data_IF_380042052002
#
_entry.id   IF_380042052002
#
_cell.length_a   1.000
_cell.length_b   1.000
_cell.length_c   1.000
_cell.angle_alpha   90.00
_cell.angle_beta   90.00
_cell.angle_gamma   90.00
#
_symmetry.space_group_name_H-M   'P 1'
#
loop_
_entity.id
_entity.type
_entity.pdbx_description
1 polymer ?
#
# COMPACT_ATOMS: atom_id res chain seq x y z
N UNK A 1 -42.24 -59.95 -13.45
CA UNK A 1 -41.81 -58.73 -12.62
C UNK A 1 -40.76 -57.29 -13.72
N UNK A 2 -41.48 -56.65 -14.71
CA UNK A 2 -40.58 -56.28 -15.37
C UNK A 2 -39.30 -55.34 -14.55
N UNK A 3 -38.17 -55.17 -15.23
CA UNK A 3 -37.00 -54.50 -14.73
C UNK A 3 -37.30 -53.01 -14.83
N UNK A 4 -37.46 -52.22 -13.65
CA UNK A 4 -37.33 -50.69 -13.45
C UNK A 4 -36.56 -50.11 -14.91
N UNK A 5 -37.01 -49.09 -16.12
CA UNK A 5 -35.84 -48.24 -16.04
C UNK A 5 -35.46 -47.62 -15.67
N UNK A 6 -34.16 -47.82 -15.83
CA UNK A 6 -32.78 -46.43 -15.17
C UNK A 6 -32.89 -45.25 -15.76
N UNK A 7 -33.38 -44.16 -15.56
CA UNK A 7 -33.72 -42.82 -16.43
C UNK A 7 -32.06 -42.56 -15.56
N UNK A 8 -31.18 -42.68 -16.59
CA UNK A 8 -29.79 -41.82 -17.04
C UNK A 8 -30.10 -40.86 -16.06
N UNK A 9 -29.41 -40.66 -15.08
CA UNK A 9 -29.00 -39.48 -13.99
C UNK A 9 -28.95 -38.32 -15.02
N UNK A 10 -29.12 -37.04 -14.28
CA UNK A 10 -28.68 -35.91 -15.49
C UNK A 10 -27.39 -35.45 -14.65
N UNK A 11 -26.54 -36.79 -15.09
CA UNK A 11 -25.46 -36.08 -14.21
C UNK A 11 -24.83 -35.02 -15.29
N UNK A 12 -25.17 -33.77 -15.08
CA UNK A 12 -23.98 -32.44 -14.76
C UNK A 12 -22.88 -32.76 -15.57
N UNK A 13 -23.94 -32.43 -17.12
CA UNK A 13 -22.77 -31.97 -18.56
C UNK A 13 -23.20 -30.38 -18.59
N UNK A 14 -21.94 -29.83 -17.29
CA UNK A 14 -22.46 -27.95 -17.32
C UNK A 14 -21.54 -27.70 -18.70
N UNK A 15 -22.05 -27.50 -19.90
CA UNK A 15 -21.62 -26.74 -20.67
C UNK A 15 -20.32 -26.53 -20.97
N UNK A 16 -19.23 -26.65 -21.74
CA UNK A 16 -17.88 -26.40 -21.66
C UNK A 16 -18.19 -25.00 -22.04
N UNK A 17 -18.99 -24.09 -22.33
CA UNK A 17 -19.03 -22.89 -22.47
C UNK A 17 -18.78 -21.88 -21.18
N UNK A 18 -19.62 -22.61 -20.56
CA UNK A 18 -19.99 -22.25 -18.71
C UNK A 18 -19.06 -22.28 -17.59
N UNK A 19 -17.85 -23.57 -17.79
CA UNK A 19 -16.55 -23.79 -17.35
C UNK A 19 -15.87 -22.76 -17.88
N UNK A 20 -15.86 -22.80 -18.78
CA UNK A 20 -14.25 -21.70 -19.50
C UNK A 20 -14.97 -20.12 -19.02
N UNK A 21 -16.18 -19.52 -18.99
CA UNK A 21 -16.55 -18.45 -18.54
C UNK A 21 -16.01 -18.29 -16.94
N UNK A 22 -16.69 -19.32 -15.95
CA UNK A 22 -16.43 -19.45 -14.45
C UNK A 22 -14.42 -19.52 -14.49
N UNK A 23 -13.74 -20.04 -15.23
CA UNK A 23 -12.52 -20.04 -15.13
C UNK A 23 -12.27 -18.62 -15.05
N UNK A 24 -12.52 -18.17 -16.47
CA UNK A 24 -12.24 -16.44 -16.74
C UNK A 24 -12.10 -15.46 -15.52
N UNK A 25 -13.37 -16.24 -15.24
CA UNK A 25 -14.23 -14.58 -14.25
C UNK A 25 -13.31 -15.05 -12.72
N UNK A 26 -12.67 -16.33 -12.55
CA UNK A 26 -11.80 -16.49 -11.68
C UNK A 26 -10.09 -15.85 -11.52
N UNK A 27 -10.11 -16.30 -12.62
CA UNK A 27 -8.13 -15.68 -13.43
C UNK A 27 -8.78 -13.74 -13.04
N UNK A 28 -10.04 -13.34 -13.21
CA UNK A 28 -9.60 -11.76 -13.51
C UNK A 28 -10.12 -11.40 -11.65
N UNK A 29 -10.57 -12.03 -11.19
CA UNK A 29 -11.02 -12.32 -9.76
C UNK A 29 -9.65 -12.03 -9.03
N UNK A 30 -8.65 -13.11 -9.17
CA UNK A 30 -7.66 -13.46 -8.90
C UNK A 30 -6.52 -12.32 -8.99
N UNK A 31 -6.70 -11.44 -10.11
CA UNK A 31 -5.91 -10.21 -10.91
C UNK A 31 -6.01 -9.12 -9.99
N UNK A 32 -7.54 -8.99 -10.05
CA UNK A 32 -7.75 -7.50 -8.98
C UNK A 32 -7.29 -7.86 -7.86
N UNK A 33 -7.39 -9.23 -6.94
CA UNK A 33 -6.83 -9.21 -5.36
C UNK A 33 -5.42 -9.00 -5.62
N UNK A 34 -4.59 -10.09 -6.48
CA UNK A 34 -3.20 -9.62 -6.00
C UNK A 34 -3.06 -7.62 -6.32
N UNK A 35 -3.43 -7.33 -7.32
CA UNK A 35 -3.66 -5.94 -7.53
C UNK A 35 -3.83 -4.95 -6.35
N UNK A 36 -5.02 -5.43 -5.52
CA UNK A 36 -4.95 -4.91 -4.06
C UNK A 36 -4.05 -4.59 -3.34
N UNK A 37 -3.75 -6.74 -2.95
CA UNK A 37 -2.72 -6.81 -2.51
C UNK A 37 -1.01 -6.19 -2.49
N UNK A 38 -0.50 -6.19 -4.02
CA UNK A 38 0.19 -5.36 -4.10
C UNK A 38 0.65 -3.61 -4.25
N UNK A 39 -0.67 -3.21 -3.99
CA UNK A 39 -1.22 -1.55 -3.49
C UNK A 39 -1.27 -1.58 -2.13
N UNK A 40 -1.56 -2.31 -1.30
CA UNK A 40 -1.60 -2.22 0.00
C UNK A 40 -0.04 -2.81 0.72
N UNK A 41 0.64 -3.31 0.21
CA UNK A 41 1.76 -3.70 0.04
C UNK A 41 3.14 -2.29 0.20
N UNK A 42 2.94 -1.66 -0.71
CA UNK A 42 3.10 -0.15 -0.72
C UNK A 42 3.14 0.50 0.62
N UNK A 43 2.63 0.12 1.59
CA UNK A 43 2.29 0.88 2.93
C UNK A 43 3.47 0.64 3.94
N UNK A 44 3.37 -0.79 3.77
CA UNK A 44 4.46 -1.31 5.19
C UNK A 44 5.51 -1.40 4.46
N UNK A 45 5.92 -1.16 2.88
CA UNK A 45 7.41 -0.53 2.33
C UNK A 45 7.95 0.96 3.10
N UNK A 46 6.67 1.36 3.05
CA UNK A 46 6.75 2.82 3.20
C UNK A 46 7.06 2.92 4.87
N UNK A 47 6.51 2.16 5.75
CA UNK A 47 6.51 1.62 7.06
C UNK A 47 7.87 1.59 7.26
N UNK A 48 8.68 0.36 6.25
CA UNK A 48 9.77 -0.32 6.61
C UNK A 48 10.81 0.60 6.52
N UNK A 49 10.95 1.24 5.01
CA UNK A 49 12.03 2.64 4.78
C UNK A 49 11.80 3.56 5.61
N UNK A 50 10.80 4.05 6.83
CA UNK A 50 10.74 4.86 7.51
C UNK A 50 11.83 4.70 8.88
N UNK A 51 11.88 3.60 8.71
CA UNK A 51 12.69 3.21 10.02
C UNK A 51 13.94 3.32 9.74
N UNK A 52 14.05 2.53 8.47
CA UNK A 52 15.32 2.35 7.71
C UNK A 52 16.24 4.07 7.79
N UNK A 53 15.56 4.61 7.24
CA UNK A 53 16.17 6.43 7.10
C UNK A 53 16.16 6.97 8.32
N UNK A 54 14.99 6.45 8.99
CA UNK A 54 15.56 7.18 10.39
C UNK A 54 16.71 6.41 11.66
N UNK A 55 16.89 5.51 11.30
CA UNK A 55 18.36 4.54 11.73
C UNK A 55 19.98 5.47 11.29
N UNK A 56 19.40 5.18 9.64
CA UNK A 56 20.62 6.03 8.91
C UNK A 56 20.74 7.34 9.65
N UNK A 57 19.79 8.39 9.38
CA UNK A 57 19.95 9.77 10.17
C UNK A 57 20.28 9.64 11.62
N UNK A 58 20.09 8.64 12.62
CA UNK A 58 20.77 8.57 13.96
C UNK A 58 22.21 8.03 13.91
N UNK A 59 22.71 7.70 12.59
CA UNK A 59 23.91 6.78 12.48
C UNK A 59 25.15 7.97 11.79
N UNK A 60 23.99 9.48 11.65
CA UNK A 60 25.37 10.17 11.18
C UNK A 60 25.64 10.14 9.54
N UNK A 61 24.70 9.42 8.73
CA UNK A 61 25.29 9.42 7.69
C UNK A 61 24.60 10.36 6.69
N UNK A 62 25.31 11.41 6.49
CA UNK A 62 24.72 12.77 5.78
C UNK A 62 24.65 12.71 4.30
N UNK A 63 23.96 11.00 3.94
CA UNK A 63 23.69 11.09 2.72
C UNK A 63 22.02 11.00 2.98
N UNK A 64 21.71 12.27 2.27
CA UNK A 64 20.04 12.41 2.55
C UNK A 64 19.64 11.78 1.79
N UNK A 65 19.14 9.86 2.37
CA UNK A 65 18.55 9.12 1.95
C UNK A 65 17.19 9.53 1.25
N UNK A 66 17.29 9.74 0.04
CA UNK A 66 16.61 10.11 -0.93
C UNK A 66 14.95 9.81 -1.05
N UNK A 67 14.64 8.54 0.11
CA UNK A 67 13.96 7.54 -0.10
C UNK A 67 13.15 8.09 1.79
N UNK A 68 13.63 8.78 2.32
CA UNK A 68 12.79 8.97 3.54
C UNK A 68 11.97 10.08 4.03
N UNK A 69 10.65 10.02 4.31
CA UNK A 69 10.04 10.72 5.09
C UNK A 69 10.06 12.85 4.92
N UNK A 70 9.26 13.10 4.35
CA UNK A 70 9.45 14.41 4.19
C UNK A 70 9.39 15.33 5.31
N UNK A 71 8.68 14.37 6.25
CA UNK A 71 8.34 15.31 8.32
C UNK A 71 9.48 14.90 8.87
N UNK A 72 10.61 14.42 8.66
CA UNK A 72 11.93 14.17 9.35
C UNK A 72 12.42 15.50 8.75
N UNK A 73 12.77 16.07 8.03
CA UNK A 73 13.21 17.04 7.32
C UNK A 73 12.90 18.16 8.18
N UNK A 74 11.17 18.33 8.38
CA UNK A 74 10.37 19.15 9.24
C UNK A 74 10.94 19.24 11.09
N UNK A 75 11.02 17.95 11.25
CA UNK A 75 11.36 17.24 13.03
C UNK A 75 12.44 17.83 12.74
N UNK A 76 13.65 17.72 11.81
CA UNK A 76 15.54 18.05 11.53
C UNK A 76 15.40 19.38 12.30
N UNK A 77 14.60 20.83 11.21
CA UNK A 77 14.44 21.53 11.78
C UNK A 77 14.31 22.08 12.68
N UNK A 78 13.34 21.57 13.08
CA UNK A 78 12.80 22.00 14.46
C UNK A 78 13.39 21.85 15.79
N UNK A 79 13.84 20.60 15.88
CA UNK A 79 15.56 19.70 16.22
C UNK A 79 16.53 21.27 17.05
N UNK A 80 16.94 21.66 15.84
CA UNK A 80 17.83 22.68 15.75
C UNK A 80 17.64 23.53 16.43
N UNK A 81 16.43 24.12 16.76
CA UNK A 81 15.37 25.71 17.04
C UNK A 81 15.40 24.88 18.69
N UNK A 82 15.07 23.84 19.07
CA UNK A 82 14.56 23.42 20.46
C UNK A 82 15.71 22.37 21.35
N UNK A 83 16.64 22.24 20.57
CA UNK A 83 17.84 21.46 21.49
C UNK A 83 16.92 19.67 22.13
N UNK A 84 15.95 19.50 21.36
CA UNK A 84 15.41 18.14 21.91
C UNK A 84 15.40 17.06 20.10
N UNK A 85 16.21 17.24 19.82
CA UNK A 85 16.24 16.73 18.62
C UNK A 85 15.80 15.16 18.25
N UNK A 86 16.65 14.48 18.99
CA UNK A 86 16.12 12.82 18.43
C UNK A 86 15.09 12.65 19.24
N UNK A 87 14.66 12.68 20.20
CA UNK A 87 13.26 12.47 20.77
C UNK A 87 12.25 12.99 19.94
N UNK A 88 12.06 13.18 19.51
CA UNK A 88 10.69 14.71 18.35
C UNK A 88 11.05 13.96 17.13
N UNK A 89 11.81 13.59 16.66
CA UNK A 89 12.29 12.81 15.12
C UNK A 89 11.79 11.56 15.27
N UNK A 90 12.63 10.85 16.83
CA UNK A 90 11.36 9.43 16.78
C UNK A 90 10.40 9.07 16.83
N UNK A 91 9.61 9.99 17.52
CA UNK A 91 8.27 10.20 17.95
C UNK A 91 7.37 10.26 16.78
N UNK A 92 7.96 11.17 15.30
CA UNK A 92 7.14 11.12 14.31
C UNK A 92 7.31 9.94 13.63
N UNK A 93 8.35 9.35 13.67
CA UNK A 93 9.00 8.21 12.79
C UNK A 93 7.87 7.29 13.09
N UNK A 94 8.05 6.44 14.70
CA UNK A 94 7.02 5.78 15.04
C UNK A 94 5.47 5.75 14.79
N UNK A 95 5.05 7.24 15.03
CA UNK A 95 3.47 7.42 14.75
C UNK A 95 3.60 7.32 13.06
N UNK A 96 4.73 7.78 12.47
CA UNK A 96 4.08 7.58 10.74
C UNK A 96 4.09 6.17 10.48
N UNK A 97 5.22 5.57 11.04
CA UNK A 97 5.29 3.86 11.14
C UNK A 97 3.97 3.31 11.09
N UNK A 98 3.60 3.76 12.61
CA UNK A 98 2.05 2.86 13.15
C UNK A 98 1.02 3.06 11.97
N UNK A 99 0.84 4.45 11.65
CA UNK A 99 0.23 4.73 11.08
C UNK A 99 -0.34 4.37 9.24
N UNK A 100 0.99 4.18 8.97
CA UNK A 100 0.64 3.00 7.42
C UNK A 100 0.79 1.76 7.77
N UNK A 101 1.73 0.96 8.91
CA UNK A 101 1.39 -0.11 9.28
C UNK A 101 -0.60 -0.90 9.08
N UNK A 102 -0.43 0.26 9.95
CA UNK A 102 -2.72 0.23 10.50
C UNK A 102 -3.18 0.59 8.87
N UNK A 103 -2.96 1.37 8.18
CA UNK A 103 -3.37 1.56 6.79
C UNK A 103 -3.24 0.55 5.95
N UNK A 104 -2.18 -0.24 5.83
CA UNK A 104 -1.75 -1.27 5.10
C UNK A 104 -2.84 -2.25 5.85
N UNK A 105 -2.77 -2.90 6.67
CA UNK A 105 -3.96 -3.53 7.49
C UNK A 105 -4.77 -3.58 6.68
N UNK A 106 -5.69 -2.71 6.89
CA UNK A 106 -7.36 -1.97 6.54
C UNK A 106 -7.39 -1.82 5.17
N UNK A 107 -5.70 -1.83 4.31
CA UNK A 107 -5.96 -1.64 2.87
C UNK A 107 -5.92 -2.98 2.57
N UNK A 108 -4.94 -4.45 3.45
CA UNK A 108 -4.86 -6.00 3.08
C UNK A 108 -6.91 -6.66 3.10
N UNK A 109 -7.59 -5.95 4.28
CA UNK A 109 -8.67 -6.59 4.33
C UNK A 109 -9.77 -5.72 2.97
N UNK A 110 -9.21 -5.04 2.22
CA UNK A 110 -10.30 -4.89 1.14
C UNK A 110 -10.50 -3.29 1.41
N UNK A 111 -10.28 -2.63 2.27
CA UNK A 111 -11.10 -1.32 3.05
C UNK A 111 -9.82 -0.25 2.04
N UNK A 112 -11.37 0.19 1.22
CA UNK A 112 -10.81 1.14 0.10
C UNK A 112 -10.54 2.83 0.59
N UNK A 113 -11.36 2.77 1.54
CA UNK A 113 -10.79 4.22 2.53
C UNK A 113 -9.68 4.50 2.81
N UNK A 114 -8.40 3.35 3.58
CA UNK A 114 -6.97 3.00 3.74
C UNK A 114 -6.58 3.24 2.12
N UNK A 115 -7.01 3.51 1.40
CA UNK A 115 -6.28 3.44 0.47
C UNK A 115 -5.85 4.51 0.41
N UNK A 116 -7.10 5.72 0.33
CA UNK A 116 -7.50 7.46 0.09
C UNK A 116 -7.26 7.68 1.13
N UNK A 117 -6.67 7.72 2.34
CA UNK A 117 -6.41 8.43 3.73
C UNK A 117 -4.60 8.05 3.20
N UNK A 118 -4.21 6.82 2.98
CA UNK A 118 -2.69 6.83 2.89
C UNK A 118 -2.26 7.41 2.28
N UNK A 119 -2.74 7.43 0.35
CA UNK A 119 -2.31 8.21 -0.69
C UNK A 119 -2.12 9.69 -0.49
N UNK A 120 -3.73 10.27 0.16
CA UNK A 120 -3.85 11.31 0.92
C UNK A 120 -2.14 12.09 1.46
N UNK A 121 -2.12 11.15 2.72
CA UNK A 121 -0.83 11.70 3.59
C UNK A 121 0.13 11.24 2.97
N UNK A 122 0.69 10.41 2.07
CA UNK A 122 1.55 10.33 1.74
C UNK A 122 2.02 11.54 0.41
N UNK A 123 1.22 11.38 -0.48
CA UNK A 123 1.06 12.69 -1.09
C UNK A 123 1.78 14.15 -0.16
N UNK A 124 0.44 14.77 0.69
CA UNK A 124 1.64 15.91 1.36
C UNK A 124 2.11 15.71 2.11
N UNK A 125 3.17 14.64 2.54
CA UNK A 125 4.46 14.40 2.92
C UNK A 125 5.66 14.73 1.41
N UNK A 126 4.91 13.69 0.30
CA UNK A 126 5.80 14.17 -0.75
C UNK A 126 5.88 15.82 -1.50
N UNK A 127 5.16 16.93 -0.70
CA UNK A 127 4.96 17.92 -1.36
C UNK A 127 5.76 18.26 -0.64
N UNK A 128 6.70 18.18 0.68
CA UNK A 128 8.04 18.63 1.34
C UNK A 128 8.69 18.66 0.66
N UNK A 129 9.41 17.53 -0.05
CA UNK A 129 10.32 17.14 -0.88
C UNK A 129 10.37 17.93 -2.21
N UNK A 130 9.37 18.25 -2.81
CA UNK A 130 8.84 19.56 -3.72
C UNK A 130 9.51 20.87 -3.30
N UNK A 131 8.73 21.14 -2.15
CA UNK A 131 9.25 22.70 -1.53
C UNK A 131 11.05 22.64 -1.19
N UNK A 132 11.83 21.18 -1.04
CA UNK A 132 12.82 21.35 -0.96
C UNK A 132 13.97 21.21 -2.08
N UNK A 133 12.98 20.89 -3.33
CA UNK A 133 13.87 20.75 -4.39
C UNK A 133 14.37 19.53 -4.87
N UNK A 134 13.74 18.68 -3.81
CA UNK A 134 13.89 16.93 -4.31
C UNK A 134 13.25 16.33 -4.80
N UNK A 135 13.86 16.58 -6.48
CA UNK A 135 12.90 15.71 -7.30
C UNK A 135 12.78 14.41 -7.44
N UNK A 136 13.65 13.64 -6.68
CA UNK A 136 14.25 12.01 -6.87
C UNK A 136 13.40 11.54 -5.87
N UNK A 137 13.12 12.21 -4.41
CA UNK A 137 11.94 11.58 -3.56
C UNK A 137 11.03 12.20 -3.94
N UNK A 138 10.28 13.15 -4.65
CA UNK A 138 9.06 13.62 -4.76
C UNK A 138 8.61 12.51 -6.46
N UNK A 139 9.43 12.00 -6.45
CA UNK A 139 9.11 11.39 -7.97
C UNK A 139 8.78 9.99 -7.10
N UNK A 140 9.75 9.70 -6.36
CA UNK A 140 9.30 8.25 -5.67
C UNK A 140 7.77 8.26 -4.44
N UNK A 141 7.98 9.62 -3.90
CA UNK A 141 5.97 9.45 -2.82
C UNK A 141 5.45 9.24 -4.15
N UNK A 142 5.18 10.36 -5.46
CA UNK A 142 4.11 10.17 -6.79
C UNK A 142 4.16 8.45 -6.66
N UNK A 143 4.96 7.91 -7.26
CA UNK A 143 5.20 6.28 -7.47
C UNK A 143 4.42 5.54 -7.01
N UNK A 144 4.50 5.74 -5.19
CA UNK A 144 4.20 5.04 -4.31
C UNK A 144 2.48 5.47 -4.19
N UNK A 145 1.84 6.99 -4.45
CA UNK A 145 0.67 7.32 -4.62
C UNK A 145 -0.26 6.84 -5.46
N UNK A 146 0.76 6.27 -6.68
CA UNK A 146 0.37 5.65 -7.95
C UNK A 146 -0.25 4.29 -7.67
N UNK A 147 0.82 3.67 -6.96
CA UNK A 147 0.88 2.14 -6.78
C UNK A 147 -0.25 1.96 -5.41
N UNK A 148 -0.36 2.75 -4.67
CA UNK A 148 -1.76 2.86 -3.65
C UNK A 148 -2.80 3.30 -4.44
N UNK A 149 -3.16 4.35 -5.57
CA UNK A 149 -4.38 4.00 -6.40
C UNK A 149 -4.90 3.07 -7.53
N UNK A 150 -3.43 2.45 -7.83
CA UNK A 150 -3.90 1.24 -8.66
C UNK A 150 -4.63 0.16 -7.58
N UNK A 151 -4.49 0.10 -6.56
CA UNK A 151 -4.63 -0.71 -5.13
C UNK A 151 -6.34 -0.18 -4.82
N UNK A 152 -6.29 0.64 -5.03
CA UNK A 152 -7.81 1.31 -4.82
C UNK A 152 -8.96 1.15 -5.71
N UNK A 153 -8.55 0.90 -6.53
CA UNK A 153 -9.18 0.67 -7.97
C UNK A 153 -9.14 -0.72 -8.39
N UNK A 154 -8.54 -1.73 -7.95
CA UNK A 154 -8.87 -3.27 -7.43
C UNK A 154 -9.52 -3.47 -6.60
N UNK A 155 -9.48 -2.60 -5.50
CA UNK A 155 -10.42 -3.06 -3.92
C UNK A 155 -12.05 -2.23 -4.51
N UNK A 156 -11.91 -1.54 -5.09
CA UNK A 156 -13.31 -0.95 -5.44
C UNK A 156 -13.91 -1.72 -6.66
N UNK A 157 -13.59 -2.24 -7.75
CA UNK A 157 -14.13 -4.05 -8.41
C UNK A 157 -14.02 -5.15 -7.85
N UNK A 158 -13.62 -5.20 -6.37
CA UNK A 158 -13.68 -6.27 -5.95
C UNK A 158 -15.22 -5.99 -5.32
N UNK A 159 -15.27 -5.42 -4.77
CA UNK A 159 -16.52 -5.16 -3.92
C UNK A 159 -17.79 -5.28 -4.61
#
# INVERSE_FOLDING_TARGET
MPPRPLTPDKADTASPARSRTEARAGGAREALERRRRSGARWFFWVAALSIVNSAAALGGQQWRFVIGLGITQLADGLAARTGHGVPVVVAVVVVFVGVFALLGRFALRGQPWAFVVGAIVYAVDGLIFVAAGDWIGAAFHAFVVVMALRGLDAARRLR
#
